data_IF_400552413354
#
_entry.id   IF_400552413354
#
_cell.length_a   1.000
_cell.length_b   1.000
_cell.length_c   1.000
_cell.angle_alpha   90.00
_cell.angle_beta   90.00
_cell.angle_gamma   90.00
#
_symmetry.space_group_name_H-M   'P 1'
#
loop_
_entity.id
_entity.type
_entity.pdbx_description
1 polymer ?
#
# COMPACT_ATOMS: atom_id res chain seq x y z
N UNK A 1 -31.92 41.00 9.39
CA UNK A 1 -31.10 41.37 9.75
C UNK A 1 -30.24 39.90 10.42
N UNK A 2 -28.95 39.37 10.93
CA UNK A 2 -27.79 40.15 10.81
C UNK A 2 -26.49 40.10 9.76
N UNK A 3 -26.10 40.25 8.66
CA UNK A 3 -24.96 39.65 8.48
C UNK A 3 -23.66 39.81 9.58
N UNK A 4 -23.22 38.97 10.04
CA UNK A 4 -21.32 39.14 10.35
C UNK A 4 -20.76 38.29 9.81
N UNK A 5 -19.88 39.26 9.04
CA UNK A 5 -18.81 38.34 8.42
C UNK A 5 -17.67 38.45 9.18
N UNK A 6 -16.47 37.08 9.39
CA UNK A 6 -15.86 37.01 10.19
C UNK A 6 -14.24 37.70 9.17
N UNK A 7 -13.85 38.60 9.38
CA UNK A 7 -12.58 39.36 9.49
C UNK A 7 -11.37 38.05 9.12
N UNK A 8 -10.88 38.16 8.17
CA UNK A 8 -9.69 37.06 7.84
C UNK A 8 -8.49 37.68 8.70
N UNK A 9 -8.33 37.59 9.64
CA UNK A 9 -6.45 38.07 10.17
C UNK A 9 -5.85 36.97 9.41
N UNK A 10 -5.06 37.60 8.17
CA UNK A 10 -3.91 36.97 7.47
C UNK A 10 -2.91 36.78 8.38
N UNK A 11 -2.53 35.82 8.74
CA UNK A 11 -1.58 34.79 9.61
C UNK A 11 -1.36 34.13 7.92
N UNK A 12 0.54 34.42 7.55
CA UNK A 12 0.73 33.07 6.82
C UNK A 12 0.60 31.71 7.80
N UNK A 13 -0.22 30.91 7.16
CA UNK A 13 -0.10 29.26 7.53
C UNK A 13 0.83 28.69 6.85
N UNK A 14 1.58 28.51 7.33
CA UNK A 14 2.34 27.63 6.41
C UNK A 14 2.38 26.32 6.29
N UNK A 15 1.68 26.44 4.90
CA UNK A 15 1.55 24.76 4.82
C UNK A 15 2.04 24.22 4.75
N UNK A 16 2.47 23.34 5.80
CA UNK A 16 3.13 22.00 5.64
C UNK A 16 2.80 21.35 4.70
N UNK A 17 3.29 21.18 3.42
CA UNK A 17 3.45 20.34 2.56
C UNK A 17 3.91 18.91 2.77
N UNK A 18 2.66 18.12 3.19
CA UNK A 18 2.94 16.90 3.30
C UNK A 18 4.40 16.04 2.40
N UNK A 19 5.43 16.39 2.67
CA UNK A 19 6.02 15.55 1.76
C UNK A 19 6.09 14.30 1.79
N UNK A 20 5.36 13.95 0.34
CA UNK A 20 4.97 12.32 0.15
C UNK A 20 5.98 11.86 -0.61
N UNK A 21 7.35 10.75 -0.33
CA UNK A 21 7.94 9.95 -1.20
C UNK A 21 9.34 10.38 0.03
N UNK A 22 9.22 9.22 0.98
CA UNK A 22 10.68 8.67 1.85
C UNK A 22 11.91 7.92 1.03
N UNK A 23 11.16 7.76 -0.12
CA UNK A 23 11.87 6.72 -1.15
C UNK A 23 12.99 7.00 -1.95
N UNK A 24 13.41 8.28 -1.79
CA UNK A 24 14.64 8.51 -3.24
C UNK A 24 15.20 9.71 -2.38
N UNK A 25 16.35 9.51 -1.09
CA UNK A 25 17.37 10.35 -1.04
C UNK A 25 18.06 10.26 -2.32
N UNK A 26 17.91 11.72 -2.62
CA UNK A 26 18.96 12.82 -3.73
C UNK A 26 20.09 12.69 -2.56
N UNK A 27 21.52 12.33 -3.16
CA UNK A 27 21.92 12.45 -2.20
C UNK A 27 22.60 14.01 -2.85
N UNK A 28 22.49 14.64 -3.20
CA UNK A 28 22.23 16.40 -3.71
C UNK A 28 21.25 17.03 -3.70
N UNK A 29 21.22 17.99 -3.25
CA UNK A 29 19.68 19.09 -3.43
C UNK A 29 20.21 20.02 -4.34
N UNK A 30 21.19 19.72 -5.40
CA UNK A 30 21.58 20.71 -6.38
C UNK A 30 21.20 19.98 -7.77
N UNK A 31 20.87 21.06 -9.02
CA UNK A 31 21.14 19.92 -9.90
C UNK A 31 22.42 19.63 -11.09
N UNK A 32 22.94 19.34 -11.55
CA UNK A 32 24.36 18.92 -12.00
C UNK A 32 24.40 19.78 -12.90
N UNK A 33 25.82 20.27 -12.25
CA UNK A 33 26.36 21.52 -13.40
C UNK A 33 27.38 21.13 -14.27
N UNK A 34 26.81 20.85 -15.78
CA UNK A 34 27.20 20.59 -16.73
C UNK A 34 28.51 22.35 -17.23
N UNK A 35 29.39 21.55 -18.42
CA UNK A 35 30.02 22.88 -18.65
C UNK A 35 29.67 22.24 -20.33
N UNK A 36 29.54 23.09 -21.24
CA UNK A 36 29.09 22.96 -22.47
C UNK A 36 30.78 23.28 -23.39
N UNK A 37 30.76 22.55 -24.26
CA UNK A 37 31.82 23.17 -24.96
C UNK A 37 31.44 24.19 -26.09
N UNK A 38 32.50 24.54 -26.94
CA UNK A 38 32.29 25.29 -28.04
C UNK A 38 31.34 24.87 -28.65
N UNK A 39 30.64 23.79 -29.39
CA UNK A 39 29.61 23.40 -30.55
C UNK A 39 28.59 22.81 -29.58
N UNK A 40 28.27 23.39 -28.33
CA UNK A 40 26.75 22.65 -26.82
C UNK A 40 27.17 21.61 -26.92
N UNK A 41 28.53 20.69 -27.01
CA UNK A 41 28.77 19.28 -26.67
C UNK A 41 28.99 19.49 -25.46
N UNK A 42 28.09 18.67 -24.88
CA UNK A 42 27.96 18.65 -23.11
C UNK A 42 29.54 17.39 -22.70
N UNK A 43 31.01 18.39 -22.38
CA UNK A 43 31.85 17.69 -22.10
C UNK A 43 31.56 17.17 -20.64
N UNK A 44 31.37 15.55 -20.30
CA UNK A 44 31.02 15.23 -19.25
C UNK A 44 32.42 14.86 -18.55
N UNK A 45 32.94 15.29 -17.28
CA UNK A 45 33.41 14.27 -16.23
C UNK A 45 33.07 15.14 -14.92
N UNK A 46 32.59 14.65 -14.00
CA UNK A 46 32.55 14.20 -12.60
C UNK A 46 32.52 12.69 -12.42
N UNK A 47 33.76 11.99 -12.48
CA UNK A 47 33.17 10.49 -12.19
C UNK A 47 32.76 10.84 -10.69
N UNK A 48 31.75 10.56 -9.79
CA UNK A 48 31.21 10.48 -8.58
C UNK A 48 30.97 9.03 -8.98
N UNK A 49 31.47 8.16 -8.32
CA UNK A 49 31.62 7.05 -8.19
C UNK A 49 29.98 6.86 -7.05
N UNK A 50 29.37 6.58 -7.28
CA UNK A 50 27.62 7.05 -7.06
C UNK A 50 27.65 5.08 -7.50
N UNK A 51 28.47 4.50 -6.88
CA UNK A 51 28.28 3.22 -6.63
C UNK A 51 26.73 3.03 -5.36
N UNK A 52 25.67 3.07 -5.31
CA UNK A 52 25.25 2.87 -4.18
C UNK A 52 25.24 1.27 -4.25
N UNK A 53 24.95 0.63 -2.48
CA UNK A 53 24.63 -0.60 -2.55
C UNK A 53 24.98 -1.16 -3.59
N UNK A 54 25.65 -2.61 -3.89
CA UNK A 54 25.79 -3.74 -5.08
C UNK A 54 23.90 -3.69 -4.69
N UNK A 55 23.31 -4.42 -6.12
CA UNK A 55 21.98 -4.68 -5.76
C UNK A 55 21.90 -5.90 -4.63
N UNK A 56 22.36 -6.93 -4.89
CA UNK A 56 22.90 -8.13 -4.47
C UNK A 56 22.87 -7.53 -3.05
N UNK A 57 23.09 -6.63 -2.74
CA UNK A 57 23.76 -6.36 -0.99
C UNK A 57 22.56 -5.68 -0.70
N UNK A 58 21.50 -4.47 -1.17
CA UNK A 58 20.53 -4.20 -0.91
C UNK A 58 19.20 -5.15 -0.69
N UNK A 59 19.64 -6.62 -1.63
CA UNK A 59 18.29 -7.64 -1.94
C UNK A 59 18.69 -8.60 -0.45
N UNK A 60 19.59 -8.89 -0.18
CA UNK A 60 20.54 -9.46 0.61
C UNK A 60 19.68 -8.86 2.36
N UNK A 61 19.41 -7.56 2.72
CA UNK A 61 19.64 -6.40 3.52
C UNK A 61 18.06 -6.56 3.59
N UNK A 62 17.16 -6.10 2.29
CA UNK A 62 15.96 -6.30 2.39
C UNK A 62 15.35 -7.81 2.75
N UNK A 63 15.55 -8.60 2.26
CA UNK A 63 15.71 -10.04 2.61
C UNK A 63 15.71 -10.60 4.29
N UNK A 64 16.61 -10.13 4.73
CA UNK A 64 16.99 -10.14 5.92
C UNK A 64 16.14 -9.44 6.98
N UNK A 65 15.52 -8.09 6.47
CA UNK A 65 14.41 -7.10 6.91
C UNK A 65 13.34 -7.76 6.90
N UNK A 66 12.96 -8.23 5.93
CA UNK A 66 11.49 -9.59 5.64
C UNK A 66 11.50 -10.81 6.26
N UNK A 67 12.84 -11.23 6.91
CA UNK A 67 12.92 -12.49 7.42
C UNK A 67 12.56 -12.18 9.09
N UNK A 68 13.27 -10.92 9.11
CA UNK A 68 13.12 -10.50 10.96
C UNK A 68 11.71 -10.11 11.11
N UNK A 69 10.98 -9.54 10.01
CA UNK A 69 9.80 -8.76 9.95
C UNK A 69 9.13 -10.48 10.35
N UNK A 70 8.94 -11.00 9.17
CA UNK A 70 8.62 -12.77 9.54
C UNK A 70 8.53 -12.56 10.92
N UNK A 71 10.17 -12.69 11.81
CA UNK A 71 10.41 -13.47 13.00
C UNK A 71 9.94 -13.03 14.49
N UNK A 72 9.70 -11.40 13.73
CA UNK A 72 8.99 -10.58 14.97
C UNK A 72 7.42 -11.04 14.93
N UNK A 73 7.63 -12.50 15.55
CA UNK A 73 6.27 -13.42 15.85
C UNK A 73 5.46 -13.62 15.06
N UNK A 74 5.27 -14.16 13.91
CA UNK A 74 4.34 -14.07 12.81
C UNK A 74 3.00 -15.00 14.25
N UNK A 75 2.05 -14.30 13.12
CA UNK A 75 0.70 -14.36 13.69
C UNK A 75 0.53 -15.65 13.94
N UNK A 76 0.83 -17.02 13.06
CA UNK A 76 1.35 -18.23 12.83
C UNK A 76 1.76 -19.15 14.32
N UNK A 77 3.19 -18.23 14.68
CA UNK A 77 3.61 -18.68 15.93
C UNK A 77 3.18 -18.09 16.95
N UNK A 78 2.12 -16.90 16.73
CA UNK A 78 1.26 -16.53 18.34
C UNK A 78 -0.11 -17.18 18.63
N UNK A 79 -0.24 -17.80 17.62
CA UNK A 79 -1.53 -18.52 17.60
C UNK A 79 -1.54 -19.92 17.93
N UNK A 80 -0.09 -20.69 17.54
CA UNK A 80 -0.04 -22.17 18.16
C UNK A 80 0.90 -22.13 19.43
N UNK A 81 1.55 -20.73 19.97
CA UNK A 81 1.42 -20.80 21.23
C UNK A 81 0.52 -20.57 22.07
N UNK A 82 -0.85 -19.85 21.79
CA UNK A 82 -1.94 -20.06 22.07
C UNK A 82 -2.52 -20.97 22.77
N UNK A 83 -2.58 -21.93 21.39
CA UNK A 83 -2.97 -23.51 21.47
C UNK A 83 -2.52 -24.00 22.58
N UNK A 84 -1.06 -24.28 22.19
CA UNK A 84 0.02 -25.14 23.25
C UNK A 84 -0.47 -24.55 24.91
N UNK A 85 -1.06 -23.43 25.11
CA UNK A 85 -1.27 -23.09 26.72
C UNK A 85 -1.87 -23.37 27.09
N UNK A 86 -3.11 -22.82 25.95
CA UNK A 86 -4.82 -23.49 25.81
C UNK A 86 -4.55 -25.08 26.60
N UNK A 87 -4.13 -25.68 25.58
CA UNK A 87 -3.72 -27.20 26.12
C UNK A 87 -3.22 -28.19 27.30
N UNK A 88 -1.64 -27.08 27.68
CA UNK A 88 -1.54 -26.93 28.93
C UNK A 88 -2.01 -26.72 29.99
N UNK A 89 -3.00 -25.54 30.04
CA UNK A 89 -4.25 -25.27 30.83
C UNK A 89 -5.40 -26.67 30.96
N UNK A 90 -5.52 -27.32 30.09
CA UNK A 90 -6.54 -27.92 29.99
C UNK A 90 -5.86 -29.24 30.79
N UNK A 91 -4.98 -29.51 30.24
CA UNK A 91 -4.28 -30.83 30.54
C UNK A 91 -3.76 -30.90 32.50
N UNK A 92 -3.49 -29.41 32.50
CA UNK A 92 -2.90 -28.96 34.05
C UNK A 92 -4.89 -28.82 34.82
N UNK A 93 -5.76 -28.83 34.34
CA UNK A 93 -7.08 -28.54 34.46
C UNK A 93 -7.59 -30.12 35.05
N UNK A 94 -7.41 -31.37 34.34
CA UNK A 94 -7.52 -32.77 34.59
C UNK A 94 -6.53 -33.11 35.59
N UNK A 95 -5.37 -32.83 35.56
CA UNK A 95 -4.30 -33.19 36.35
C UNK A 95 -5.31 -32.84 37.84
N UNK A 96 -5.72 -31.87 37.94
CA UNK A 96 -6.14 -31.39 39.15
C UNK A 96 -7.67 -32.20 39.73
N UNK A 97 -8.09 -32.71 38.49
CA UNK A 97 -9.22 -33.79 38.61
C UNK A 97 -8.88 -35.06 39.31
N UNK A 98 -7.66 -35.28 39.07
CA UNK A 98 -7.17 -36.88 38.91
C UNK A 98 -7.02 -36.81 40.66
N UNK A 99 -6.08 -35.57 41.07
CA UNK A 99 -5.97 -35.54 42.23
C UNK A 99 -7.59 -35.43 43.21
N UNK A 100 -8.34 -35.09 42.83
CA UNK A 100 -9.43 -35.23 43.61
C UNK A 100 -10.48 -36.43 44.41
N UNK A 101 -9.48 -37.88 44.06
CA UNK A 101 -9.76 -39.11 44.49
C UNK A 101 -9.91 -39.58 46.00
N UNK A 102 -8.67 -38.38 46.88
CA UNK A 102 -8.94 -39.07 48.15
C UNK A 102 -9.00 -37.91 49.09
N UNK A 103 -10.03 -37.28 49.01
CA UNK A 103 -10.14 -35.95 50.08
C UNK A 103 -10.91 -36.78 51.59
N UNK A 104 -12.07 -37.70 50.86
CA UNK A 104 -13.13 -38.82 51.82
C UNK A 104 -11.97 -39.63 52.64
N UNK A 105 -10.71 -40.22 51.96
CA UNK A 105 -9.89 -40.74 52.65
C UNK A 105 -9.57 -40.26 53.76
N UNK A 106 -9.63 -39.13 53.71
CA UNK A 106 -7.75 -38.59 54.96
C UNK A 106 -9.16 -38.23 56.19
N UNK A 107 -10.41 -37.84 55.68
CA UNK A 107 -11.63 -37.78 56.94
C UNK A 107 -11.92 -39.07 57.47
N UNK A 108 -12.07 -40.11 57.08
CA UNK A 108 -12.47 -40.99 57.03
C UNK A 108 -10.84 -42.20 57.93
N UNK A 109 -9.40 -41.72 57.75
CA UNK A 109 -8.43 -42.40 58.53
C UNK A 109 -8.19 -41.58 59.68
N UNK A 110 -8.45 -39.83 59.47
CA UNK A 110 -8.36 -39.24 60.61
C UNK A 110 -9.46 -39.27 61.94
N UNK A 111 -10.70 -39.61 61.39
CA UNK A 111 -11.66 -39.95 62.47
C UNK A 111 -11.19 -41.80 63.35
N UNK A 112 -10.96 -42.40 62.44
CA UNK A 112 -10.70 -44.18 62.88
C UNK A 112 -9.37 -43.87 63.85
N UNK A 113 -7.89 -42.58 63.61
CA UNK A 113 -7.08 -42.63 64.50
C UNK A 113 -7.67 -42.10 65.38
N UNK A 114 -8.78 -40.95 65.30
CA UNK A 114 -9.60 -40.35 67.04
C UNK A 114 -9.89 -41.40 67.80
N UNK A 115 -10.66 -42.38 67.21
CA UNK A 115 -11.32 -43.01 67.86
C UNK A 115 -10.70 -44.26 68.35
N UNK A 116 -9.41 -44.60 67.62
CA UNK A 116 -8.34 -45.31 68.33
C UNK A 116 -8.03 -44.89 69.76
N UNK A 117 -7.33 -43.40 69.57
CA UNK A 117 -6.60 -42.51 70.26
C UNK A 117 -7.41 -42.41 71.73
N UNK A 118 -9.12 -42.28 71.64
CA UNK A 118 -10.01 -42.14 72.52
C UNK A 118 -9.79 -43.34 73.42
N UNK A 119 -10.31 -45.22 72.69
CA UNK A 119 -10.04 -46.27 72.81
C UNK A 119 -8.53 -46.18 74.15
N UNK A 120 -7.31 -45.73 73.70
CA UNK A 120 -6.55 -45.86 74.45
C UNK A 120 -6.24 -44.68 75.66
N UNK A 121 -6.66 -44.08 75.75
CA UNK A 121 -6.91 -43.17 76.53
C UNK A 121 -7.81 -43.44 77.85
N UNK A 122 -8.75 -44.18 77.35
CA UNK A 122 -9.47 -44.65 78.73
C UNK A 122 -9.30 -45.92 79.41
N UNK A 123 -7.53 -46.95 78.76
CA UNK A 123 -6.80 -47.58 79.73
C UNK A 123 -5.74 -47.03 80.07
N UNK A 124 -5.17 -46.10 80.06
CA UNK A 124 -4.12 -45.06 80.29
C UNK A 124 -4.65 -44.15 81.45
N UNK A 125 -3.52 -44.01 82.41
CA UNK A 125 -3.12 -43.21 83.50
C UNK A 125 -1.89 -41.99 83.70
N UNK A 126 -1.94 -41.05 84.26
CA UNK A 126 -0.47 -40.30 84.86
C UNK A 126 -0.53 -39.52 83.19
N UNK A 127 1.01 -39.26 83.62
CA UNK A 127 1.89 -38.88 82.02
C UNK A 127 1.31 -39.37 80.52
N UNK A 128 1.24 -40.61 80.41
CA UNK A 128 0.87 -41.08 79.55
C UNK A 128 -0.60 -40.54 78.63
N UNK A 129 -1.62 -40.76 79.63
CA UNK A 129 -2.71 -40.29 79.00
C UNK A 129 -2.80 -38.71 79.28
N UNK A 130 -1.91 -37.86 79.29
CA UNK A 130 -1.81 -36.32 78.55
C UNK A 130 -1.63 -36.31 77.71
N UNK A 131 -0.15 -36.92 76.99
CA UNK A 131 0.08 -37.18 75.97
C UNK A 131 -1.03 -37.59 75.01
N UNK A 132 -1.66 -38.70 75.25
CA UNK A 132 -3.04 -39.49 74.05
C UNK A 132 -3.89 -37.68 74.55
N UNK A 133 -4.52 -37.00 75.40
CA UNK A 133 -4.71 -35.88 74.90
C UNK A 133 -4.57 -34.92 74.48
N UNK A 134 -2.99 -34.59 74.19
CA UNK A 134 -2.35 -34.21 73.30
C UNK A 134 -2.78 -34.63 72.15
N UNK A 135 -2.39 -35.59 71.74
CA UNK A 135 -2.10 -36.00 70.14
C UNK A 135 -3.77 -35.99 69.73
N UNK A 136 -5.05 -36.27 70.60
CA UNK A 136 -6.28 -36.42 70.33
C UNK A 136 -6.75 -34.78 69.92
N UNK A 137 -6.25 -33.88 70.41
CA UNK A 137 -6.34 -32.38 70.19
C UNK A 137 -5.35 -31.92 68.92
N UNK A 138 -4.67 -33.11 68.54
CA UNK A 138 -4.06 -32.67 67.38
C UNK A 138 -4.33 -32.82 66.20
N UNK A 139 -4.99 -34.26 66.50
CA UNK A 139 -5.67 -34.83 65.40
C UNK A 139 -7.27 -34.24 64.88
N UNK A 140 -7.84 -33.67 66.12
CA UNK A 140 -9.23 -32.30 65.63
C UNK A 140 -8.28 -31.75 64.92
N UNK A 141 -7.34 -30.87 65.51
CA UNK A 141 -6.53 -29.59 64.82
C UNK A 141 -6.35 -29.77 63.01
N UNK A 142 -6.45 -30.90 62.73
CA UNK A 142 -5.50 -31.82 61.60
C UNK A 142 -6.70 -31.69 60.57
N UNK A 143 -7.82 -32.41 61.61
CA UNK A 143 -9.21 -32.54 61.06
C UNK A 143 -10.04 -31.47 60.58
N UNK A 144 -10.53 -30.25 61.35
CA UNK A 144 -10.35 -29.08 61.16
C UNK A 144 -9.55 -28.06 59.85
N UNK A 145 -8.46 -28.26 59.89
CA UNK A 145 -7.32 -27.78 58.71
C UNK A 145 -7.84 -28.33 57.26
N UNK A 146 -8.19 -30.15 57.14
CA UNK A 146 -8.66 -30.59 55.97
C UNK A 146 -9.69 -30.07 55.26
N UNK A 147 -11.08 -30.02 56.18
CA UNK A 147 -11.96 -29.14 56.01
C UNK A 147 -11.65 -28.06 55.32
N UNK A 148 -11.30 -26.86 55.88
CA UNK A 148 -10.86 -25.60 55.29
C UNK A 148 -10.67 -25.83 54.01
N UNK A 149 -9.08 -26.35 53.93
CA UNK A 149 -8.39 -26.58 52.82
C UNK A 149 -9.34 -27.31 51.65
N UNK A 150 -10.28 -27.98 51.90
CA UNK A 150 -11.10 -28.54 51.13
C UNK A 150 -12.37 -27.10 50.72
N UNK A 151 -12.92 -26.59 51.63
CA UNK A 151 -13.39 -25.17 51.23
C UNK A 151 -12.53 -24.36 50.30
N UNK A 152 -11.03 -23.95 50.41
CA UNK A 152 -10.51 -23.64 49.87
C UNK A 152 -10.58 -23.92 48.43
N UNK A 153 -10.41 -24.99 48.55
CA UNK A 153 -10.12 -25.99 46.94
C UNK A 153 -11.27 -25.70 46.11
N UNK A 154 -12.37 -25.58 46.62
CA UNK A 154 -13.46 -26.11 46.04
C UNK A 154 -13.56 -24.41 45.54
N UNK A 155 -13.69 -23.43 46.60
CA UNK A 155 -13.78 -22.29 45.99
C UNK A 155 -13.01 -21.92 44.41
N UNK A 156 -11.66 -22.28 44.87
CA UNK A 156 -10.15 -22.14 43.86
C UNK A 156 -10.94 -22.70 42.26
N UNK A 157 -11.37 -24.09 42.50
CA UNK A 157 -11.90 -24.70 41.47
C UNK A 157 -13.23 -23.81 40.66
N UNK A 158 -13.59 -23.48 41.33
CA UNK A 158 -15.01 -22.39 40.62
C UNK A 158 -14.55 -21.56 39.71
N UNK A 159 -13.51 -20.14 40.48
CA UNK A 159 -12.79 -19.40 39.99
C UNK A 159 -12.31 -20.04 38.98
N UNK A 160 -11.09 -21.22 38.78
CA UNK A 160 -10.08 -21.51 37.79
C UNK A 160 -11.36 -21.98 36.59
N UNK A 161 -12.78 -22.23 37.06
CA UNK A 161 -14.08 -22.73 35.77
C UNK A 161 -14.16 -21.52 35.29
N UNK A 162 -14.38 -20.63 35.94
CA UNK A 162 -15.09 -19.22 35.48
C UNK A 162 -13.63 -18.55 34.56
N UNK A 163 -12.97 -18.70 35.06
CA UNK A 163 -11.19 -18.33 34.27
C UNK A 163 -11.51 -18.69 32.88
N UNK A 164 -11.46 -20.27 32.54
CA UNK A 164 -11.43 -21.20 31.72
C UNK A 164 -12.88 -20.85 30.74
N UNK A 165 -13.88 -20.50 31.07
CA UNK A 165 -14.98 -20.02 30.40
C UNK A 165 -14.42 -18.64 29.57
N UNK A 166 -14.02 -17.30 30.69
CA UNK A 166 -13.34 -16.57 30.22
C UNK A 166 -12.10 -16.61 28.78
N UNK A 167 -11.26 -17.18 28.99
CA UNK A 167 -10.36 -17.55 27.80
C UNK A 167 -10.39 -18.74 26.46
N UNK A 168 -11.62 -19.02 26.87
CA UNK A 168 -12.81 -19.81 25.75
C UNK A 168 -13.08 -18.69 25.41
N UNK A 169 -14.32 -17.98 25.86
CA UNK A 169 -14.65 -17.02 25.14
C UNK A 169 -13.47 -15.54 24.02
N UNK A 170 -12.73 -15.42 24.76
CA UNK A 170 -11.82 -14.27 24.04
C UNK A 170 -11.10 -15.24 23.16
N UNK A 171 -10.70 -16.42 23.39
CA UNK A 171 -10.37 -17.04 22.03
C UNK A 171 -11.17 -16.83 20.41
N UNK A 172 -12.47 -17.08 20.63
CA UNK A 172 -13.30 -17.52 19.92
C UNK A 172 -13.62 -16.01 19.33
N UNK A 173 -13.56 -14.96 20.48
CA UNK A 173 -13.78 -13.41 19.50
C UNK A 173 -12.71 -13.25 19.07
N UNK A 174 -11.45 -13.20 19.51
CA UNK A 174 -9.99 -13.10 18.27
C UNK A 174 -10.15 -13.94 17.29
N UNK A 175 -10.40 -14.78 17.00
CA UNK A 175 -10.71 -15.75 15.71
C UNK A 175 -11.57 -15.15 15.10
N UNK A 176 -12.60 -14.67 15.54
CA UNK A 176 -13.96 -13.85 14.95
C UNK A 176 -13.29 -12.87 14.27
N UNK A 177 -12.87 -11.99 15.27
CA UNK A 177 -11.93 -10.47 14.50
C UNK A 177 -11.21 -10.98 13.69
N UNK A 178 -10.09 -11.73 13.50
CA UNK A 178 -9.16 -12.16 12.75
C UNK A 178 -9.51 -12.45 11.66
N UNK A 179 -10.93 -13.10 11.53
CA UNK A 179 -10.98 -13.99 10.17
C UNK A 179 -12.13 -12.33 9.53
N UNK A 180 -12.71 -11.57 10.58
CA UNK A 180 -13.63 -10.28 9.40
C UNK A 180 -12.38 -9.71 9.12
N UNK A 181 -11.68 -9.57 9.81
CA UNK A 181 -10.49 -8.38 8.96
C UNK A 181 -9.82 -9.11 7.89
N UNK A 182 -9.33 -10.52 7.73
CA UNK A 182 -8.84 -10.90 6.67
C UNK A 182 -10.12 -11.03 5.52
N UNK A 183 -10.95 -11.24 6.06
CA UNK A 183 -12.34 -10.59 4.61
C UNK A 183 -12.49 -9.93 4.09
N UNK A 184 -12.46 -8.44 4.86
CA UNK A 184 -12.29 -6.79 4.54
C UNK A 184 -11.00 -6.81 3.54
N UNK A 185 -9.82 -7.30 4.42
CA UNK A 185 -8.45 -6.71 3.36
C UNK A 185 -8.84 -7.72 1.60
N UNK A 186 -9.17 -8.92 1.89
CA UNK A 186 -9.56 -9.56 0.69
C UNK A 186 -10.45 -9.40 0.04
N UNK A 187 -11.56 -8.63 0.22
CA UNK A 187 -12.31 -7.79 -0.21
C UNK A 187 -11.48 -6.09 -1.22
N UNK A 188 -11.07 -5.37 -0.01
CA UNK A 188 -10.13 -4.16 -0.67
C UNK A 188 -9.61 -4.85 -1.37
N UNK A 189 -8.67 -5.63 -1.77
CA UNK A 189 -7.36 -6.06 -2.18
C UNK A 189 -8.53 -6.55 -3.69
N UNK A 190 -9.22 -7.48 -4.03
CA UNK A 190 -9.87 -7.77 -4.68
C UNK A 190 -10.62 -6.38 -5.56
N UNK A 191 -10.92 -5.39 -4.76
CA UNK A 191 -11.90 -4.12 -5.45
C UNK A 191 -10.22 -3.40 -6.02
N UNK A 192 -9.39 -3.69 -5.57
CA UNK A 192 -8.45 -2.07 -5.65
C UNK A 192 -7.46 -3.09 -7.17
N UNK A 193 -7.62 -4.82 -7.09
CA UNK A 193 -7.33 -5.27 -8.52
C UNK A 193 -8.36 -5.18 -9.61
N UNK A 194 -9.15 -5.15 -9.35
CA UNK A 194 -10.88 -4.78 -10.27
C UNK A 194 -10.21 -3.18 -10.72
N UNK A 195 -9.56 -2.43 -10.05
CA UNK A 195 -9.66 -1.43 -10.78
C UNK A 195 -8.68 -1.01 -11.46
N UNK A 196 -7.51 -1.63 -10.97
CA UNK A 196 -5.80 -2.03 -11.90
C UNK A 196 -6.17 -2.21 -13.30
N UNK A 197 -7.06 -3.98 -13.18
CA UNK A 197 -7.67 -4.63 -14.41
C UNK A 197 -7.83 -3.94 -15.49
N UNK A 198 -9.10 -3.11 -14.90
CA UNK A 198 -9.95 -2.04 -15.63
C UNK A 198 -8.92 -0.98 -16.10
N UNK A 199 -7.90 -0.19 -15.54
CA UNK A 199 -6.98 0.73 -15.99
C UNK A 199 -6.05 -0.03 -17.21
N UNK A 200 -5.65 -1.69 -16.78
CA UNK A 200 -4.95 -1.52 -17.96
C UNK A 200 -5.53 -2.17 -19.24
N UNK A 201 -6.91 -2.65 -19.19
CA UNK A 201 -7.95 -2.45 -20.52
C UNK A 201 -8.01 -1.38 -21.27
N UNK A 202 -8.12 -0.17 -21.05
CA UNK A 202 -8.21 0.90 -20.80
C UNK A 202 -6.75 1.23 -21.67
N UNK A 203 -5.72 1.54 -21.16
CA UNK A 203 -4.36 1.52 -21.74
C UNK A 203 -4.12 0.80 -22.68
N UNK A 204 -4.26 -0.59 -22.45
CA UNK A 204 -4.10 -1.60 -23.60
C UNK A 204 -5.35 -1.29 -25.07
N UNK A 205 -6.50 -0.64 -24.76
CA UNK A 205 -7.46 0.23 -25.76
C UNK A 205 -6.50 0.85 -26.18
N UNK A 206 -6.08 2.09 -25.61
CA UNK A 206 -5.83 3.16 -26.28
C UNK A 206 -4.42 3.15 -26.82
N UNK A 207 -3.41 2.21 -26.91
CA UNK A 207 -2.28 1.93 -27.17
C UNK A 207 -2.71 1.28 -28.41
N UNK A 208 -3.88 0.11 -28.74
CA UNK A 208 -4.09 -0.36 -30.30
C UNK A 208 -4.54 1.03 -31.02
N UNK A 209 -5.67 1.96 -30.63
CA UNK A 209 -6.44 3.16 -31.22
C UNK A 209 -5.24 4.36 -31.76
N UNK A 210 -4.27 4.23 -30.94
CA UNK A 210 -3.86 5.68 -30.94
C UNK A 210 -2.92 5.36 -32.70
N UNK A 211 -2.04 4.37 -33.04
CA UNK A 211 -1.25 4.25 -34.34
C UNK A 211 -2.30 4.24 -35.33
N UNK A 212 -3.25 3.93 -35.20
CA UNK A 212 -4.34 3.75 -36.31
C UNK A 212 -4.66 5.61 -36.59
N UNK A 213 -5.23 6.56 -35.27
CA UNK A 213 -5.25 7.31 -35.69
C UNK A 213 -4.56 8.52 -36.12
N UNK A 214 -3.17 8.33 -35.96
CA UNK A 214 -2.51 9.11 -36.48
C UNK A 214 -1.67 8.81 -37.80
N UNK A 215 -1.58 7.54 -37.76
CA UNK A 215 -1.35 7.18 -39.73
C UNK A 215 -1.95 7.52 -40.74
N UNK A 216 -4.03 7.36 -39.79
CA UNK A 216 -4.49 7.94 -40.89
C UNK A 216 -4.91 9.54 -41.09
N UNK A 217 -4.48 10.53 -40.00
CA UNK A 217 -4.24 11.79 -40.09
C UNK A 217 -3.18 12.05 -41.04
N UNK A 218 -2.07 11.87 -40.43
CA UNK A 218 -0.74 11.30 -41.42
C UNK A 218 -1.10 11.04 -43.27
N UNK A 219 -1.77 10.44 -43.51
CA UNK A 219 -1.88 9.79 -44.88
C UNK A 219 -3.11 11.09 -45.18
N UNK A 220 -4.04 10.96 -44.57
CA UNK A 220 -5.08 12.37 -45.31
C UNK A 220 -3.88 13.54 -45.34
N UNK A 221 -3.67 14.04 -44.80
CA UNK A 221 -2.54 15.29 -45.07
C UNK A 221 -1.68 14.83 -46.36
N UNK A 222 -1.15 13.81 -46.64
CA UNK A 222 0.20 13.41 -47.74
C UNK A 222 -0.97 13.85 -49.28
N UNK A 223 -2.55 12.93 -48.92
CA UNK A 223 -3.21 13.19 -49.82
C UNK A 223 -3.94 14.86 -50.49
N UNK A 224 -3.88 15.78 -49.31
CA UNK A 224 -3.97 16.53 -49.59
C UNK A 224 -2.88 17.46 -50.04
N UNK A 225 -1.31 17.12 -49.11
CA UNK A 225 -0.06 17.60 -50.34
C UNK A 225 -0.06 17.28 -51.34
N UNK A 226 -0.33 16.39 -51.98
CA UNK A 226 -0.47 15.58 -53.11
C UNK A 226 -1.38 16.89 -54.16
N UNK A 227 -2.72 16.92 -53.82
CA UNK A 227 -3.88 17.28 -53.94
C UNK A 227 -3.32 19.21 -54.51
N UNK A 228 -2.85 19.65 -53.68
CA UNK A 228 -2.19 20.93 -53.76
C UNK A 228 -0.99 21.14 -54.28
N UNK A 229 -0.01 20.38 -54.51
CA UNK A 229 0.51 20.11 -55.88
C UNK A 229 0.08 19.75 -56.56
N UNK A 230 -0.35 19.12 -57.81
CA UNK A 230 -1.48 18.97 -58.69
C UNK A 230 -2.13 20.48 -59.19
N UNK A 231 -2.60 21.08 -58.22
CA UNK A 231 -3.71 22.16 -58.98
C UNK A 231 -2.54 22.89 -59.13
N UNK A 232 -1.19 23.09 -58.32
CA UNK A 232 -0.34 24.57 -58.60
C UNK A 232 0.55 24.29 -59.68
N UNK A 233 0.82 22.64 -60.08
CA UNK A 233 0.85 22.57 -61.42
C UNK A 233 0.54 22.58 -62.65
N UNK A 234 -1.40 22.38 -62.40
CA UNK A 234 -2.03 23.20 -63.98
C UNK A 234 -2.18 24.48 -63.63
N UNK A 235 -2.10 25.30 -62.66
CA UNK A 235 -2.28 26.29 -62.68
C UNK A 235 -1.32 27.48 -62.82
N UNK A 236 -0.09 26.90 -63.22
CA UNK A 236 1.01 27.93 -63.19
C UNK A 236 1.52 28.13 -64.64
N UNK A 237 1.52 26.89 -65.49
CA UNK A 237 1.60 27.36 -66.79
C UNK A 237 0.62 27.90 -68.00
N UNK A 238 -0.78 27.89 -67.31
CA UNK A 238 -1.83 28.35 -67.71
C UNK A 238 -1.33 29.84 -67.66
N UNK A 239 -1.45 30.93 -66.31
CA UNK A 239 -0.93 31.93 -66.26
C UNK A 239 -0.01 32.29 -67.19
N UNK A 240 1.26 31.47 -67.26
CA UNK A 240 2.07 31.97 -68.06
C UNK A 240 1.68 32.39 -69.70
N UNK A 241 1.00 31.30 -70.31
CA UNK A 241 0.42 31.10 -71.71
C UNK A 241 -0.87 32.21 -71.85
N UNK A 242 -1.11 33.04 -70.92
CA UNK A 242 -2.31 33.93 -70.85
C UNK A 242 -1.44 35.53 -71.20
N UNK A 243 -0.45 35.57 -70.09
CA UNK A 243 0.42 36.53 -69.96
C UNK A 243 1.24 36.50 -71.24
N UNK A 244 1.68 35.96 -72.14
CA UNK A 244 2.36 35.47 -73.02
C UNK A 244 1.33 36.20 -74.79
N UNK A 245 0.00 35.71 -74.46
CA UNK A 245 -0.69 36.31 -75.48
C UNK A 245 -1.44 37.22 -75.40
N UNK A 246 -1.42 38.62 -74.13
CA UNK A 246 -1.56 39.32 -73.78
C UNK A 246 -0.33 40.34 -74.63
N UNK A 247 1.23 39.93 -74.10
CA UNK A 247 1.99 40.24 -74.26
C UNK A 247 2.20 40.31 -75.73
N UNK A 248 1.89 39.52 -76.93
CA UNK A 248 2.15 39.46 -78.45
C UNK A 248 0.33 40.03 -78.84
N UNK A 249 -0.27 40.19 -77.97
CA UNK A 249 -1.83 41.24 -78.73
C UNK A 249 -0.85 43.11 -78.13
N UNK A 250 0.26 43.34 -77.53
CA UNK A 250 0.74 44.43 -76.92
C UNK A 250 1.92 45.18 -78.58
N UNK A 251 2.47 43.56 -78.72
CA UNK A 251 3.31 43.74 -79.50
C UNK A 251 3.08 44.27 -80.82
N UNK A 252 1.85 43.76 -81.02
CA UNK A 252 0.82 43.85 -82.65
C UNK A 252 0.90 45.54 -82.58
N UNK A 253 -0.04 45.81 -81.55
CA UNK A 253 -0.87 46.94 -81.20
C UNK A 253 0.24 48.03 -81.27
N UNK A 254 1.55 48.06 -80.70
CA UNK A 254 2.72 48.92 -81.07
C UNK A 254 3.37 48.83 -82.40
N UNK A 255 3.44 47.48 -82.50
CA UNK A 255 3.59 47.50 -84.34
C UNK A 255 2.91 48.74 -84.92
N UNK A 256 1.42 48.58 -85.01
CA UNK A 256 0.41 49.01 -86.03
C UNK A 256 0.62 50.56 -85.48
N UNK A 257 0.89 51.06 -84.13
CA UNK A 257 0.92 52.35 -84.13
C UNK A 257 2.19 53.07 -84.47
N UNK A 258 3.51 52.40 -84.38
CA UNK A 258 4.01 52.64 -84.64
C UNK A 258 4.23 53.40 -86.73
N UNK A 259 3.81 52.06 -87.57
CA UNK A 259 3.83 52.15 -88.45
C UNK A 259 2.55 53.88 -88.92
N UNK A 260 1.77 53.64 -88.25
CA UNK A 260 1.22 55.21 -88.23
C UNK A 260 1.85 56.44 -87.82
N UNK A 261 2.37 56.12 -86.52
CA UNK A 261 3.13 57.52 -86.63
C UNK A 261 4.81 57.61 -87.50
N UNK A 262 5.39 56.23 -88.05
CA UNK A 262 5.89 56.95 -89.41
C UNK A 262 5.69 57.37 -90.64
N UNK A 263 4.27 57.15 -90.74
CA UNK A 263 3.10 57.73 -92.19
C UNK A 263 2.82 58.96 -91.66
N UNK A 264 2.50 59.68 -90.51
CA UNK A 264 1.89 60.38 -90.24
C UNK A 264 3.41 61.28 -89.95
N UNK A 265 5.28 60.60 -89.54
CA UNK A 265 5.78 61.66 -89.70
C UNK A 265 6.33 62.03 -91.15
N UNK A 266 5.63 60.82 -92.05
CA UNK A 266 6.41 61.44 -93.19
C UNK A 266 5.80 62.60 -93.71
N UNK A 267 4.22 62.76 -93.38
CA UNK A 267 3.16 63.71 -93.97
C UNK A 267 3.60 64.47 -93.38
N UNK A 268 3.88 64.96 -91.85
CA UNK A 268 4.57 66.23 -91.55
C UNK A 268 5.21 66.58 -92.02
N UNK A 269 7.10 65.55 -92.05
CA UNK A 269 7.95 66.53 -92.82
C UNK A 269 7.67 66.57 -94.37
N UNK A 270 6.81 66.01 -94.86
CA UNK A 270 6.22 66.83 -96.19
C UNK A 270 5.79 68.06 -96.33
N UNK A 271 5.04 68.29 -95.28
CA UNK A 271 4.10 69.95 -95.22
C UNK A 271 5.12 70.76 -94.81
N UNK A 272 6.34 70.54 -93.96
CA UNK A 272 7.57 71.53 -93.67
C UNK A 272 8.63 71.49 -94.61
N UNK A 273 8.33 71.29 -95.85
CA UNK A 273 9.57 71.30 -96.77
C UNK A 273 8.74 72.33 -98.04
N UNK A 274 7.46 72.63 -97.78
CA UNK A 274 7.02 73.62 -98.63
C UNK A 274 6.84 74.81 -97.76
#
# INVERSE_FOLDING_TARGET
MTKVSPEFVEEPQMQIVRSVSRDVSLSNNQFPTYKLGPNFEVLQDTKEDNKGPPLKEVVEEETDRLTEQHNRLSVRDLASKFDKNLSAAAKLSNEAKIREAPSLEGHVLLKKLRDSLEFLKGRLTGLNKEDIEKAISLVEALAVKLTQNEGELIQEKFEVKKLVNFLKQASEDAKRLVNQERSFACAEIESARSVVQRIGEALDEEERNSPTSAKQEVEGLLEEVQEARRIKLLHQPSKVMDMEHELRALRIQIREKSTVSFKLQKEVSFLFRI
#
